data_IF_711388442292
#
_entry.id   IF_711388442292
#
_cell.length_a   1.000
_cell.length_b   1.000
_cell.length_c   1.000
_cell.angle_alpha   90.00
_cell.angle_beta   90.00
_cell.angle_gamma   90.00
#
_symmetry.space_group_name_H-M   'P 1'
#
loop_
_entity.id
_entity.type
_entity.pdbx_description
1 polymer ?
#
# COMPACT_ATOMS: atom_id res chain seq x y z
N UNK A 1 -44.77 -0.51 37.30
CA UNK A 1 -44.27 0.49 36.21
C UNK A 1 -42.52 0.27 36.12
N UNK A 2 -42.58 -1.03 34.83
CA UNK A 2 -41.92 -1.13 34.32
C UNK A 2 -40.59 -0.36 33.96
N UNK A 3 -39.25 -0.97 34.32
CA UNK A 3 -38.09 -0.89 33.73
C UNK A 3 -38.32 -1.64 32.63
N UNK A 4 -37.12 -0.69 31.89
CA UNK A 4 -36.62 -0.38 30.92
C UNK A 4 -35.10 0.26 30.49
N UNK A 5 -34.56 -0.36 31.17
CA UNK A 5 -32.59 -0.61 30.84
C UNK A 5 -32.53 -1.03 29.76
N UNK A 6 -32.24 0.17 28.49
CA UNK A 6 -31.88 -0.21 27.66
C UNK A 6 -30.31 -0.54 27.25
N UNK A 7 -30.24 -2.21 27.55
CA UNK A 7 -29.07 -3.02 27.37
C UNK A 7 -28.22 -2.29 26.51
N UNK A 8 -27.74 -1.52 26.03
CA UNK A 8 -26.18 -1.58 25.30
C UNK A 8 -25.15 -2.61 25.12
N UNK A 9 -25.26 -3.53 24.35
CA UNK A 9 -24.72 -4.80 24.57
C UNK A 9 -23.23 -4.16 24.25
N UNK A 10 -22.56 -5.09 25.36
CA UNK A 10 -21.02 -5.03 25.14
C UNK A 10 -19.99 -5.20 24.51
N UNK A 11 -20.26 -6.03 23.30
CA UNK A 11 -20.07 -6.63 22.29
C UNK A 11 -19.60 -5.90 21.17
N UNK A 12 -20.22 -4.95 20.51
CA UNK A 12 -20.31 -4.62 19.53
C UNK A 12 -19.17 -3.74 19.22
N UNK A 13 -18.96 -2.81 20.17
CA UNK A 13 -17.57 -1.72 20.47
C UNK A 13 -16.56 -2.43 19.42
N UNK A 14 -15.90 -3.62 20.07
CA UNK A 14 -14.78 -4.25 19.67
C UNK A 14 -14.69 -4.73 17.82
N UNK A 15 -15.67 -5.19 17.42
CA UNK A 15 -16.01 -4.96 16.11
C UNK A 15 -15.66 -3.89 15.32
N UNK A 16 -16.26 -2.75 15.68
CA UNK A 16 -15.51 -1.77 15.23
C UNK A 16 -14.74 -1.05 15.11
N UNK A 17 -13.91 -0.84 16.49
CA UNK A 17 -12.80 -0.70 16.54
C UNK A 17 -11.59 -1.41 15.54
N UNK A 18 -11.79 -2.21 15.86
CA UNK A 18 -10.65 -3.09 14.81
C UNK A 18 -11.02 -3.44 13.30
N UNK A 19 -12.32 -3.00 12.82
CA UNK A 19 -12.80 -2.30 11.13
C UNK A 19 -11.87 -0.95 11.54
N UNK A 20 -12.27 0.24 12.06
CA UNK A 20 -11.47 1.29 11.89
C UNK A 20 -9.80 0.73 11.90
N UNK A 21 -9.53 0.44 12.33
CA UNK A 21 -7.91 -0.14 12.62
C UNK A 21 -7.15 -0.42 11.25
N UNK A 22 -8.24 -1.44 10.98
CA UNK A 22 -7.29 -2.08 9.37
C UNK A 22 -8.23 -0.91 8.09
N UNK A 23 -8.95 -0.25 8.18
CA UNK A 23 -9.41 0.70 7.30
C UNK A 23 -8.42 1.53 7.49
N UNK A 24 -8.29 2.09 8.55
CA UNK A 24 -7.01 3.29 8.48
C UNK A 24 -5.18 2.72 8.54
N UNK A 25 -5.24 1.29 8.93
CA UNK A 25 -3.77 0.98 8.57
C UNK A 25 -3.94 0.61 6.80
N UNK A 26 -4.71 0.54 6.30
CA UNK A 26 -4.73 -0.10 4.76
C UNK A 26 -4.85 1.12 4.38
N UNK A 27 -5.65 2.32 4.62
CA UNK A 27 -5.59 3.76 3.71
C UNK A 27 -4.20 4.14 3.97
N UNK A 28 -3.24 3.90 4.93
CA UNK A 28 -1.84 4.83 4.91
C UNK A 28 -0.84 3.93 4.24
N UNK A 29 -1.08 2.50 4.44
CA UNK A 29 0.00 1.68 3.45
C UNK A 29 -0.62 2.29 2.52
N UNK A 30 -1.39 2.31 1.46
CA UNK A 30 -1.84 2.52 0.33
C UNK A 30 -1.52 4.00 0.23
N UNK A 31 -1.78 5.04 0.70
CA UNK A 31 -1.18 6.49 0.91
C UNK A 31 0.31 6.26 0.41
N UNK A 32 1.10 5.63 1.37
CA UNK A 32 2.66 5.34 1.17
C UNK A 32 3.28 4.96 0.08
N UNK A 33 2.28 3.92 -0.39
CA UNK A 33 2.13 3.22 -1.68
C UNK A 33 2.03 4.27 -3.09
N UNK A 34 1.57 5.36 -2.90
CA UNK A 34 1.34 6.32 -3.68
C UNK A 34 2.14 7.03 -4.25
N UNK A 35 2.42 7.58 -2.71
CA UNK A 35 3.29 8.52 -2.47
C UNK A 35 4.76 8.34 -3.28
N UNK A 36 5.22 6.53 -2.73
CA UNK A 36 6.79 6.18 -3.51
C UNK A 36 6.12 6.38 -5.14
N UNK A 37 5.51 5.40 -5.77
CA UNK A 37 5.39 5.59 -6.56
C UNK A 37 5.05 6.73 -7.88
N UNK A 38 4.54 8.10 -7.09
CA UNK A 38 4.76 9.15 -7.87
C UNK A 38 5.55 10.26 -7.67
N UNK A 39 6.26 10.21 -6.53
CA UNK A 39 7.52 10.97 -6.38
C UNK A 39 8.98 10.50 -6.32
N UNK A 40 8.59 9.42 -5.85
CA UNK A 40 9.75 8.62 -5.36
C UNK A 40 10.11 7.42 -6.85
N UNK A 41 9.84 6.92 -7.63
CA UNK A 41 10.18 6.77 -8.60
C UNK A 41 10.55 7.52 -9.74
N UNK A 42 10.04 8.82 -9.77
CA UNK A 42 10.60 9.94 -11.10
C UNK A 42 12.08 10.46 -10.57
N UNK A 43 11.98 10.42 -9.24
CA UNK A 43 13.11 11.26 -9.00
C UNK A 43 14.23 9.97 -8.90
N UNK A 44 14.08 8.55 -9.35
CA UNK A 44 15.01 7.69 -9.32
C UNK A 44 15.22 7.79 -10.92
N UNK A 45 14.34 7.63 -11.62
CA UNK A 45 14.41 7.88 -13.03
C UNK A 45 14.98 9.02 -13.35
N UNK A 46 14.94 10.44 -12.95
CA UNK A 46 16.00 11.52 -13.45
C UNK A 46 17.82 11.51 -12.95
N UNK A 47 17.49 10.67 -11.70
CA UNK A 47 18.92 9.88 -10.80
C UNK A 47 19.90 8.82 -11.63
N UNK A 48 19.25 8.28 -11.87
CA UNK A 48 19.78 7.28 -13.55
C UNK A 48 20.28 7.82 -14.67
N UNK A 49 19.20 8.38 -15.58
CA UNK A 49 19.12 9.15 -16.37
C UNK A 49 20.77 10.35 -16.33
N UNK A 50 20.72 10.74 -14.94
CA UNK A 50 21.72 11.97 -14.56
C UNK A 50 22.82 11.23 -14.74
N UNK A 51 22.89 10.08 -14.18
CA UNK A 51 24.45 9.26 -14.24
C UNK A 51 24.91 8.34 -15.22
N UNK A 52 24.13 8.58 -16.49
CA UNK A 52 24.16 7.76 -17.72
C UNK A 52 24.37 6.20 -17.49
N UNK A 53 23.26 5.81 -16.26
CA UNK A 53 23.07 4.45 -15.74
C UNK A 53 22.40 3.76 -16.11
N UNK A 54 21.84 2.54 -17.05
CA UNK A 54 20.90 2.13 -16.99
C UNK A 54 20.03 1.26 -16.06
N UNK A 55 18.52 2.00 -15.55
CA UNK A 55 17.48 1.20 -14.74
C UNK A 55 17.78 -0.59 -15.05
N UNK A 56 17.98 -1.12 -13.83
CA UNK A 56 17.97 -2.60 -13.32
C UNK A 56 16.25 -3.05 -14.42
N UNK A 57 16.21 -4.23 -14.72
CA UNK A 57 14.87 -4.92 -15.51
C UNK A 57 13.57 -4.24 -14.75
N UNK A 58 13.90 -5.22 -13.58
CA UNK A 58 12.74 -4.84 -12.12
C UNK A 58 12.43 -3.25 -12.16
N UNK A 59 12.89 -2.35 -12.47
CA UNK A 59 13.23 -1.20 -12.28
C UNK A 59 12.12 -0.30 -13.17
N UNK A 60 12.73 -0.84 -14.61
CA UNK A 60 11.92 -0.34 -15.56
C UNK A 60 10.09 -1.18 -16.23
N UNK A 61 10.28 -1.83 -15.24
CA UNK A 61 8.95 -2.08 -14.91
C UNK A 61 8.16 -1.29 -14.23
N UNK A 62 8.62 -1.10 -13.25
CA UNK A 62 8.29 0.03 -11.61
C UNK A 62 8.11 1.50 -12.78
N UNK A 63 9.14 1.92 -13.59
CA UNK A 63 9.14 2.94 -13.93
C UNK A 63 7.87 3.47 -14.81
N UNK A 64 7.31 2.24 -15.48
CA UNK A 64 6.61 2.33 -16.64
C UNK A 64 5.25 2.22 -16.16
N UNK A 65 5.38 1.32 -15.00
CA UNK A 65 3.71 1.72 -14.48
C UNK A 65 3.75 3.02 -13.42
N UNK A 66 4.17 3.48 -12.99
CA UNK A 66 4.79 4.85 -12.36
C UNK A 66 4.10 5.93 -13.65
N UNK A 67 4.82 5.94 -14.72
CA UNK A 67 4.40 6.68 -16.24
C UNK A 67 2.89 6.35 -16.45
N UNK A 68 2.39 5.06 -16.66
CA UNK A 68 0.84 4.83 -16.81
C UNK A 68 0.14 5.40 -15.52
N UNK A 69 0.90 5.50 -14.71
CA UNK A 69 -0.53 5.74 -13.44
C UNK A 69 -0.46 7.24 -13.10
N UNK A 70 0.67 8.35 -14.13
CA UNK A 70 0.61 9.75 -13.63
C UNK A 70 -0.12 9.84 -14.93
N UNK A 71 -0.49 9.05 -16.06
CA UNK A 71 -1.69 9.40 -17.37
C UNK A 71 -3.36 8.88 -16.97
N UNK A 72 -3.15 7.78 -15.64
CA UNK A 72 -4.34 7.24 -15.51
C UNK A 72 -4.76 7.85 -13.97
N UNK A 73 -3.91 8.32 -13.19
CA UNK A 73 -3.72 8.12 -11.85
C UNK A 73 -5.37 8.84 -11.14
N UNK A 74 -5.59 9.84 -11.97
CA UNK A 74 -6.25 10.56 -11.52
C UNK A 74 -8.13 9.38 -11.62
N UNK A 75 -8.47 8.56 -12.18
CA UNK A 75 -9.45 7.71 -12.03
C UNK A 75 -7.96 6.01 -11.46
N UNK A 76 -7.49 5.76 -11.61
CA UNK A 76 -6.86 4.54 -10.72
C UNK A 76 -6.58 4.83 -9.43
N UNK A 77 -6.63 6.23 -8.94
CA UNK A 77 -5.85 6.29 -7.44
C UNK A 77 -7.88 6.34 -6.64
N UNK A 78 -8.63 6.91 -7.08
CA UNK A 78 -10.00 6.80 -6.32
C UNK A 78 -10.43 5.26 -6.69
N UNK A 79 -10.96 5.10 -7.70
CA UNK A 79 -10.81 3.52 -8.12
C UNK A 79 -10.43 2.36 -7.20
N UNK A 80 -9.04 2.87 -6.96
CA UNK A 80 -8.07 1.61 -5.81
C UNK A 80 -8.47 1.74 -4.60
N UNK A 81 -8.96 3.22 -3.98
CA UNK A 81 -9.56 3.61 -2.76
C UNK A 81 -10.87 2.64 -2.68
N UNK A 82 -11.87 3.07 -3.44
CA UNK A 82 -13.05 2.11 -3.64
C UNK A 82 -13.01 0.89 -3.80
N UNK A 83 -12.24 0.62 -4.15
CA UNK A 83 -12.34 -0.69 -4.71
C UNK A 83 -11.72 -1.76 -3.33
N UNK A 84 -10.60 -0.99 -2.51
CA UNK A 84 -9.98 -1.40 -1.66
C UNK A 84 -10.81 -1.19 -0.47
N UNK A 85 -11.33 0.12 -0.30
CA UNK A 85 -11.82 0.25 1.01
C UNK A 85 -13.52 -0.45 0.91
N UNK A 86 -13.96 -0.55 -0.15
CA UNK A 86 -15.25 -1.67 -0.56
C UNK A 86 -14.63 -2.69 -0.47
N UNK A 87 -14.07 -3.46 -0.80
CA UNK A 87 -13.68 -4.96 -0.20
C UNK A 87 -13.67 -5.03 0.99
N UNK A 88 -12.75 -4.54 1.70
CA UNK A 88 -12.31 -4.44 3.29
C UNK A 88 -13.79 -4.25 3.91
N UNK A 89 -14.98 -3.12 3.16
CA UNK A 89 -15.78 -3.00 4.11
C UNK A 89 -17.06 -4.58 3.59
N UNK A 90 -16.70 -4.78 2.59
CA UNK A 90 -17.52 -6.20 2.31
C UNK A 90 -17.31 -7.50 2.63
N UNK A 91 -15.86 -7.51 3.00
CA UNK A 91 -15.32 -8.73 3.88
C UNK A 91 -15.22 -8.16 5.22
N UNK A 92 -16.15 -7.46 6.17
CA UNK A 92 -16.58 -7.39 7.19
C UNK A 92 -17.81 -7.74 7.24
N UNK A 93 -18.62 -6.87 6.25
CA UNK A 93 -19.99 -7.18 6.13
C UNK A 93 -20.71 -8.34 6.21
N UNK A 94 -20.31 -9.10 5.31
CA UNK A 94 -20.44 -10.33 4.91
C UNK A 94 -19.78 -11.28 6.19
N UNK A 95 -20.81 -11.72 7.13
CA UNK A 95 -20.33 -13.19 7.97
C UNK A 95 -19.90 -14.14 7.57
N UNK A 96 -20.24 -14.68 6.27
CA UNK A 96 -20.12 -16.02 5.62
C UNK A 96 -18.43 -16.16 5.28
N UNK A 97 -17.72 -15.03 5.31
CA UNK A 97 -16.09 -15.53 4.12
C UNK A 97 -14.87 -16.23 5.41
N UNK A 98 -14.90 -16.79 5.26
CA UNK A 98 -13.39 -17.59 6.07
C UNK A 98 -12.74 -17.07 6.40
N UNK A 99 -12.40 -17.13 8.34
CA UNK A 99 -11.44 -16.16 8.86
C UNK A 99 -9.75 -15.81 8.19
N UNK A 100 -9.67 -16.87 7.22
CA UNK A 100 -8.06 -17.05 6.65
C UNK A 100 -8.19 -16.15 5.59
N UNK A 101 -9.02 -15.77 4.93
CA UNK A 101 -8.72 -15.14 3.53
C UNK A 101 -8.68 -13.94 4.34
N UNK A 102 -9.46 -12.84 5.07
CA UNK A 102 -9.57 -11.89 5.76
C UNK A 102 -7.46 -11.74 6.21
N UNK A 103 -7.25 -12.82 6.96
CA UNK A 103 -5.83 -12.48 6.90
C UNK A 103 -4.63 -12.54 5.88
N UNK A 104 -5.27 -13.66 4.91
CA UNK A 104 -4.51 -13.42 3.57
C UNK A 104 -4.45 -12.25 2.75
N UNK A 105 -5.72 -11.38 2.33
CA UNK A 105 -5.81 -10.26 1.96
C UNK A 105 -4.86 -9.31 3.18
N UNK A 106 -5.24 -9.04 4.47
CA UNK A 106 -4.01 -8.20 4.90
C UNK A 106 -2.68 -8.65 4.98
N UNK A 107 -1.89 -9.53 5.11
CA UNK A 107 -0.85 -10.15 4.99
C UNK A 107 -0.40 -9.74 3.40
N UNK A 108 -1.51 -9.84 2.30
CA UNK A 108 -1.10 -9.50 0.99
C UNK A 108 -0.60 -8.37 1.08
N UNK A 109 -1.25 -6.91 1.53
CA UNK A 109 -1.46 -6.10 1.46
C UNK A 109 -0.05 -5.63 2.21
N UNK A 110 0.28 -6.14 3.42
CA UNK A 110 1.07 -5.71 4.23
C UNK A 110 2.25 -5.98 3.52
N UNK A 111 2.59 -7.46 2.82
CA UNK A 111 3.70 -8.13 2.23
C UNK A 111 4.16 -6.93 0.95
N UNK A 112 2.81 -6.38 0.29
CA UNK A 112 3.16 -5.70 -0.80
C UNK A 112 3.30 -4.36 -0.77
N UNK A 113 3.40 -3.59 0.40
CA UNK A 113 3.56 -2.57 0.65
C UNK A 113 5.20 -2.48 1.80
N UNK A 114 4.91 -3.54 2.29
CA UNK A 114 6.60 -4.07 3.36
C UNK A 114 7.47 -4.20 1.78
N UNK A 115 7.21 -5.31 0.88
CA UNK A 115 7.95 -5.38 -0.09
C UNK A 115 8.50 -4.19 -1.24
N UNK A 116 7.10 -3.29 -1.49
CA UNK A 116 7.72 -2.06 -2.38
C UNK A 116 9.03 -1.14 -1.35
N UNK A 117 8.66 -0.89 -0.27
CA UNK A 117 9.42 -0.37 0.61
C UNK A 117 11.06 -0.83 0.78
N UNK A 118 10.86 -2.31 0.61
CA UNK A 118 12.20 -2.93 0.62
C UNK A 118 12.86 -2.49 -0.60
N UNK A 119 11.81 -3.22 -1.59
CA UNK A 119 12.43 -2.58 -2.86
C UNK A 119 13.00 -1.23 -3.35
N UNK A 120 12.67 -0.38 -2.40
CA UNK A 120 13.03 1.38 -2.81
C UNK A 120 14.52 0.74 -1.83
N UNK A 121 14.56 0.69 -0.44
CA UNK A 121 15.71 0.50 0.12
C UNK A 121 16.73 -0.06 -0.58
N UNK A 122 16.63 -1.17 -1.31
CA UNK A 122 17.64 -1.72 -2.26
C UNK A 122 17.66 -1.10 -3.21
N UNK A 123 16.92 -0.21 -3.76
CA UNK A 123 17.27 0.54 -4.63
C UNK A 123 18.02 1.65 -4.72
N UNK A 124 17.49 2.46 -3.73
CA UNK A 124 19.39 3.20 -2.96
C UNK A 124 20.44 2.45 -2.47
N UNK A 125 20.43 1.87 -1.79
CA UNK A 125 21.51 1.21 -1.00
C UNK A 125 22.13 0.50 -2.60
N UNK A 126 21.91 -0.18 -3.51
CA UNK A 126 22.47 -0.93 -4.61
C UNK A 126 23.28 0.31 -5.06
N UNK A 127 22.76 1.16 -6.12
CA UNK A 127 23.78 2.57 -6.29
C UNK A 127 24.77 3.13 -5.82
N UNK A 128 24.57 3.27 -4.31
CA UNK A 128 25.34 3.80 -2.80
C UNK A 128 26.33 2.86 -3.00
N UNK A 129 26.17 1.86 -2.96
CA UNK A 129 27.54 0.81 -2.76
C UNK A 129 28.50 0.94 -4.14
N UNK A 130 27.33 0.86 -5.51
CA UNK A 130 28.35 1.18 -6.20
C UNK A 130 28.95 2.51 -6.57
N UNK A 131 28.57 3.54 -5.81
CA UNK A 131 29.24 4.87 -6.00
C UNK A 131 30.51 4.65 -5.09
N UNK A 132 30.30 4.13 -4.15
CA UNK A 132 31.58 3.53 -3.08
C UNK A 132 32.80 2.78 -3.30
N UNK A 133 32.18 1.75 -3.94
CA UNK A 133 33.25 1.11 -4.91
C UNK A 133 33.95 1.42 -5.83
N UNK A 134 33.11 2.73 -6.97
CA UNK A 134 33.81 3.58 -7.98
C UNK A 134 34.64 4.20 -7.64
N UNK A 135 34.74 4.91 -5.78
CA UNK A 135 35.54 6.01 -5.48
C UNK A 135 36.88 5.49 -4.68
N UNK A 136 37.17 3.96 -4.75
CA UNK A 136 38.56 3.72 -4.28
C UNK A 136 38.82 2.85 -5.25
#
# INVERSE_FOLDING_TARGET
>A
MTSSAHGASPHQESKAGLLIFWLCLHGLALMILLAALLVVVPRFDKMFQEFGLKLPLASVVVVNLSRRLWQYGLLIIPAGMILGGGILCLLFLVDGVPRWFRKLWCCGVLIVAGGTVFVIALGIILPLMSLVQGLN
#
